data_IF_571020448341
#
_entry.id   IF_571020448341
#
_cell.length_a   1.000
_cell.length_b   1.000
_cell.length_c   1.000
_cell.angle_alpha   90.00
_cell.angle_beta   90.00
_cell.angle_gamma   90.00
#
_symmetry.space_group_name_H-M   'P 1'
#
loop_
_entity.id
_entity.type
_entity.pdbx_description
1 polymer ?
#
# COMPACT_ATOMS: atom_id res chain seq x y z
N UNK A 1 19.47 0.93 4.85
CA UNK A 1 18.47 1.53 5.31
C UNK A 1 17.33 0.65 4.45
N UNK A 2 16.46 -0.09 4.82
CA UNK A 2 15.34 -0.67 4.12
C UNK A 2 14.23 0.16 3.77
N UNK A 3 14.00 0.15 2.47
CA UNK A 3 12.92 1.17 1.77
C UNK A 3 11.49 0.12 1.55
N UNK A 4 10.39 0.46 1.81
CA UNK A 4 9.36 -0.23 1.49
C UNK A 4 8.83 0.21 -0.08
N UNK A 5 9.47 -0.92 -1.05
CA UNK A 5 9.35 -0.35 -2.22
C UNK A 5 7.74 -0.04 -2.64
N UNK A 6 6.78 -0.60 -2.57
CA UNK A 6 5.56 -0.53 -2.91
C UNK A 6 4.74 0.48 -2.68
N UNK A 7 5.08 1.35 -1.31
CA UNK A 7 4.97 2.16 -0.81
C UNK A 7 5.61 3.66 -1.96
N UNK A 8 6.80 3.58 -2.09
CA UNK A 8 7.49 4.09 -3.18
C UNK A 8 6.81 4.45 -4.72
N UNK A 9 6.25 3.43 -4.77
CA UNK A 9 5.72 3.52 -6.20
C UNK A 9 4.09 4.16 -6.09
N UNK A 10 3.66 4.18 -4.81
CA UNK A 10 2.57 4.89 -5.08
C UNK A 10 2.69 6.07 -4.66
N UNK A 11 3.73 6.71 -3.84
CA UNK A 11 3.59 7.70 -3.60
C UNK A 11 4.24 8.64 -5.35
N UNK A 12 5.00 7.95 -5.89
CA UNK A 12 5.62 8.56 -7.35
C UNK A 12 4.60 8.09 -8.16
N UNK A 13 3.05 7.36 -8.25
CA UNK A 13 1.99 7.48 -9.17
C UNK A 13 1.35 8.73 -8.86
N UNK A 14 0.93 9.39 -7.79
CA UNK A 14 0.70 10.18 -7.39
C UNK A 14 0.95 11.31 -6.98
N UNK A 15 2.90 11.68 -7.13
CA UNK A 15 3.01 12.89 -7.29
C UNK A 15 4.24 13.18 -6.20
N UNK A 16 4.41 12.13 -5.09
CA UNK A 16 5.17 11.97 -3.63
C UNK A 16 4.38 12.15 -2.49
N UNK A 17 5.46 12.24 -1.62
CA UNK A 17 4.78 11.57 -0.26
C UNK A 17 3.97 12.91 0.03
N UNK A 18 3.80 13.88 0.23
CA UNK A 18 2.79 15.08 0.83
C UNK A 18 1.56 15.13 -0.60
N UNK A 19 1.51 14.72 -1.85
CA UNK A 19 0.43 14.14 -2.56
C UNK A 19 0.20 13.24 -1.73
N UNK A 20 0.19 12.16 -1.96
CA UNK A 20 -0.35 10.93 -0.98
C UNK A 20 -0.66 11.39 0.52
N UNK A 21 -0.57 12.04 1.05
CA UNK A 21 -0.96 12.19 2.50
C UNK A 21 -2.08 13.19 2.24
N UNK A 22 -2.24 13.70 1.46
CA UNK A 22 -2.95 14.87 1.39
C UNK A 22 -4.48 13.78 1.07
N UNK A 23 -4.10 13.13 -0.34
CA UNK A 23 -4.93 12.46 -0.86
C UNK A 23 -5.41 11.52 -0.24
N UNK A 24 -5.02 10.78 1.54
CA UNK A 24 -5.67 9.64 1.95
C UNK A 24 -6.00 10.56 3.16
N UNK A 25 -6.00 11.80 3.56
CA UNK A 25 -6.25 12.78 4.43
C UNK A 25 -5.33 12.06 5.76
N UNK A 26 -4.32 12.32 5.71
CA UNK A 26 -3.36 11.80 6.64
C UNK A 26 -1.89 12.63 6.81
N UNK A 27 -0.99 12.51 7.67
CA UNK A 27 0.25 13.43 8.01
C UNK A 27 1.13 12.94 7.01
N UNK A 28 2.12 13.77 6.60
CA UNK A 28 2.88 13.42 5.69
C UNK A 28 3.82 12.54 6.33
N UNK A 29 4.25 12.50 7.44
CA UNK A 29 5.50 12.03 8.68
C UNK A 29 4.92 10.44 8.70
N UNK A 30 3.07 10.14 8.82
CA UNK A 30 3.31 8.83 8.68
C UNK A 30 3.13 8.46 7.33
N UNK A 31 2.34 8.93 6.17
CA UNK A 31 3.10 8.33 4.58
C UNK A 31 4.58 7.80 4.47
N UNK A 32 5.44 9.29 5.20
CA UNK A 32 7.17 8.69 4.93
C UNK A 32 7.35 7.42 6.35
N UNK A 33 6.55 7.23 7.38
CA UNK A 33 6.96 6.21 7.92
C UNK A 33 6.31 4.56 7.34
N UNK A 34 5.84 4.97 6.55
CA UNK A 34 5.27 3.62 5.75
C UNK A 34 6.09 2.89 4.60
N UNK A 35 6.81 4.18 3.98
CA UNK A 35 7.62 4.36 3.20
C UNK A 35 9.17 3.69 3.49
N UNK A 36 9.24 3.85 4.72
CA UNK A 36 10.58 3.28 5.37
C UNK A 36 10.52 1.91 5.70
N UNK A 37 9.10 1.59 5.80
CA UNK A 37 9.24 0.42 6.22
C UNK A 37 9.00 0.18 8.21
N UNK A 38 8.88 1.56 8.87
CA UNK A 38 9.16 1.02 10.19
C UNK A 38 7.36 1.29 10.60
N UNK A 39 6.47 1.06 9.84
CA UNK A 39 5.17 1.44 10.26
C UNK A 39 4.29 0.26 8.92
N UNK A 40 3.68 -0.47 9.87
CA UNK A 40 2.86 -1.12 8.64
C UNK A 40 1.59 -0.01 8.48
N UNK A 41 1.19 -0.32 6.73
CA UNK A 41 -0.16 0.17 6.53
C UNK A 41 -1.23 -0.32 7.07
N UNK A 42 -2.03 0.72 7.58
CA UNK A 42 -3.46 -0.08 8.03
C UNK A 42 -3.65 -1.07 6.63
N UNK A 43 -5.03 -1.81 6.84
CA UNK A 43 -5.62 -2.50 6.10
C UNK A 43 -6.50 -1.44 4.59
N UNK A 44 -7.41 -0.78 5.37
CA UNK A 44 -8.24 -0.03 4.89
C UNK A 44 -7.41 0.79 3.78
N UNK A 45 -6.28 1.61 4.24
CA UNK A 45 -5.13 2.37 3.72
C UNK A 45 -4.85 2.00 2.40
N UNK A 46 -4.51 0.16 2.38
CA UNK A 46 -4.27 -0.81 1.51
C UNK A 46 -5.36 -0.68 0.27
N UNK A 47 -6.54 -0.75 0.92
CA UNK A 47 -7.69 -0.59 -0.64
C UNK A 47 -7.66 0.89 -1.08
N UNK A 48 -7.24 1.77 -0.53
CA UNK A 48 -7.09 3.01 -0.86
C UNK A 48 -6.04 3.75 -2.01
N UNK A 49 -5.40 3.28 -1.59
CA UNK A 49 -4.12 3.38 -2.12
C UNK A 49 -3.72 2.24 -3.76
N UNK A 50 -4.44 1.38 -3.09
CA UNK A 50 -4.48 0.52 -4.87
C UNK A 50 -5.73 0.58 -5.65
N UNK A 51 -6.58 0.97 -5.29
CA UNK A 51 -7.75 2.38 -6.13
C UNK A 51 -6.59 3.72 -6.47
N UNK A 52 -6.24 3.99 -6.00
CA UNK A 52 -6.01 5.44 -5.84
C UNK A 52 -4.55 5.06 -7.41
N UNK A 53 -4.21 4.33 -7.78
CA UNK A 53 -2.87 3.91 -8.41
C UNK A 53 -3.58 2.70 -9.56
N UNK A 54 -4.93 2.77 -9.46
CA UNK A 54 -5.66 1.67 -10.56
C UNK A 54 -4.99 0.18 -11.07
N UNK A 55 -4.58 0.16 -9.31
CA UNK A 55 -4.33 -1.55 -9.65
C UNK A 55 -2.30 -1.65 -9.68
N UNK A 56 -2.08 -0.27 -10.35
CA UNK A 56 -0.51 -0.41 -10.09
C UNK A 56 0.47 -1.18 -8.80
N UNK A 57 -0.33 -0.50 -7.92
CA UNK A 57 0.32 -1.20 -6.66
C UNK A 57 -0.86 -1.24 -5.48
N UNK A 58 -0.52 -2.91 -5.41
CA UNK A 58 -1.89 -3.90 -5.21
C UNK A 58 -1.89 -3.65 -3.39
N UNK A 59 -2.88 -4.33 -2.90
CA UNK A 59 -3.20 -5.00 -1.26
C UNK A 59 -2.06 -5.39 -0.82
N UNK A 60 -1.50 -7.10 -1.90
CA UNK A 60 -1.18 -7.84 -1.67
C UNK A 60 0.18 -7.20 -1.50
N UNK A 61 0.78 -6.05 -2.57
CA UNK A 61 2.04 -5.49 -2.71
C UNK A 61 2.41 -4.95 -1.18
N UNK A 62 1.36 -4.50 -0.51
CA UNK A 62 1.53 -3.19 0.25
C UNK A 62 1.35 -4.14 2.02
N UNK A 63 0.95 -5.29 1.75
CA UNK A 63 0.62 -6.30 2.98
C UNK A 63 1.03 -7.63 2.40
N UNK A 64 2.87 -7.94 1.81
CA UNK A 64 2.72 -9.04 1.49
C UNK A 64 2.76 -10.24 2.58
N UNK A 65 2.89 -10.00 3.41
CA UNK A 65 3.47 -11.24 4.78
C UNK A 65 1.94 -11.41 5.59
N UNK A 66 0.58 -10.74 5.09
CA UNK A 66 -0.12 -11.38 5.78
C UNK A 66 -1.94 -10.95 5.18
N UNK A 67 -1.74 -10.91 3.63
CA UNK A 67 -2.66 -10.10 2.84
C UNK A 67 -3.70 -11.23 2.92
N UNK A 68 -3.29 -12.73 2.67
CA UNK A 68 -4.15 -13.37 2.76
C UNK A 68 -5.45 -13.71 3.72
N UNK A 69 -4.63 -13.57 5.34
CA UNK A 69 -5.50 -12.77 6.16
C UNK A 69 -6.96 -12.06 6.41
N UNK A 70 -6.08 -10.62 5.93
CA UNK A 70 -7.09 -9.85 5.12
C UNK A 70 -8.11 -10.21 4.18
N UNK A 71 -7.49 -10.64 3.46
CA UNK A 71 -8.50 -10.84 2.25
C UNK A 71 -8.40 -11.87 1.28
N UNK A 72 -8.74 -12.91 1.95
CA UNK A 72 -8.66 -14.14 1.83
C UNK A 72 -9.53 -14.50 0.24
N UNK A 73 -10.46 -13.40 -0.22
CA UNK A 73 -10.82 -13.72 -1.63
C UNK A 73 -9.85 -13.36 -2.23
N UNK A 74 -9.09 -13.01 -2.50
CA UNK A 74 -7.93 -12.80 -3.36
C UNK A 74 -7.25 -13.81 -3.82
N UNK A 75 -7.27 -14.83 -2.26
CA UNK A 75 -6.32 -16.17 -2.84
C UNK A 75 -7.35 -16.85 -3.97
N UNK A 76 -8.29 -16.36 -3.61
CA UNK A 76 -9.17 -17.86 -4.77
C UNK A 76 -9.39 -16.90 -6.16
N UNK A 77 -8.96 -16.05 -6.28
CA UNK A 77 -8.68 -15.86 -7.75
C UNK A 77 -7.46 -16.47 -8.38
N UNK A 78 -6.31 -16.97 -7.62
CA UNK A 78 -5.62 -17.42 -7.96
C UNK A 78 -5.68 -19.37 -8.51
N UNK A 79 -5.06 -19.96 -9.82
CA UNK A 79 -5.45 -20.90 -10.34
C UNK A 79 -5.20 -21.49 -9.02
N UNK A 80 -6.05 -22.62 -8.43
CA UNK A 80 -5.56 -23.82 -7.91
C UNK A 80 -4.86 -24.72 -8.58
N UNK A 81 -3.77 -24.93 -7.46
CA UNK A 81 -2.49 -26.28 -8.26
C UNK A 81 -2.83 -27.57 -7.46
#
# INVERSE_FOLDING_TARGET
MAKFIPMRKACEHVGGITALARLLAVSPQLVHRWTSGQQEIPHIRCVQIEKMTHGSVTRQMLRPNDWWEMWPELQTAKPEI
#
